data_IF_247725833072
#
_entry.id   IF_247725833072
#
_cell.length_a   1.000
_cell.length_b   1.000
_cell.length_c   1.000
_cell.angle_alpha   90.00
_cell.angle_beta   90.00
_cell.angle_gamma   90.00
#
_symmetry.space_group_name_H-M   'P 1'
#
loop_
_entity.id
_entity.type
_entity.pdbx_description
1 polymer ?
#
# COMPACT_ATOMS: atom_id res chain seq x y z
N UNK A 1 -7.12 -24.49 -7.59
CA UNK A 1 -5.93 -23.86 -7.85
C UNK A 1 -6.45 -22.42 -7.94
N UNK A 2 -6.13 -21.20 -7.12
CA UNK A 2 -6.35 -19.78 -6.91
C UNK A 2 -5.76 -19.19 -7.91
N UNK A 3 -6.12 -18.07 -8.66
CA UNK A 3 -6.01 -17.64 -10.04
C UNK A 3 -5.61 -16.34 -9.23
N UNK A 4 -4.46 -15.49 -9.48
CA UNK A 4 -4.05 -14.58 -8.81
C UNK A 4 -3.21 -13.26 -10.11
N UNK A 5 -4.13 -12.03 -10.43
CA UNK A 5 -3.96 -10.91 -10.69
C UNK A 5 -2.70 -10.27 -10.13
N UNK A 6 -1.65 -9.70 -10.88
CA UNK A 6 -0.77 -8.55 -9.96
C UNK A 6 -0.95 -7.74 -10.99
N UNK A 7 -1.08 -6.64 -10.08
CA UNK A 7 -0.92 -5.37 -10.35
C UNK A 7 0.65 -4.84 -10.17
N UNK A 8 1.09 -4.20 -11.13
CA UNK A 8 2.76 -4.17 -10.47
C UNK A 8 3.41 -5.03 -10.03
N UNK A 9 3.70 -5.84 -11.00
CA UNK A 9 4.40 -7.31 -10.14
C UNK A 9 5.88 -6.65 -10.32
N UNK A 10 6.46 -5.74 -10.67
CA UNK A 10 8.08 -5.68 -11.00
C UNK A 10 8.37 -4.41 -9.94
N UNK A 11 7.42 -4.00 -8.90
CA UNK A 11 7.90 -3.40 -7.69
C UNK A 11 7.79 -4.50 -6.80
N UNK A 12 8.32 -3.73 -5.23
CA UNK A 12 8.81 -4.82 -4.04
C UNK A 12 7.74 -5.10 -3.81
N UNK A 13 6.56 -5.50 -3.34
CA UNK A 13 5.06 -6.18 -2.67
C UNK A 13 5.13 -6.52 -4.11
N UNK A 14 4.97 -6.84 -5.25
CA UNK A 14 4.85 -7.50 -6.93
C UNK A 14 5.67 -8.54 -6.65
N UNK A 15 7.14 -8.29 -6.61
CA UNK A 15 8.14 -9.02 -6.87
C UNK A 15 8.40 -10.27 -5.81
N UNK A 16 7.87 -10.17 -4.32
CA UNK A 16 7.33 -10.57 -3.19
C UNK A 16 6.53 -11.40 -3.27
N UNK A 17 5.34 -11.04 -3.95
CA UNK A 17 4.20 -12.14 -4.37
C UNK A 17 4.74 -13.57 -4.99
N UNK A 18 5.28 -12.96 -5.94
CA UNK A 18 5.71 -13.73 -7.30
C UNK A 18 7.10 -14.57 -6.17
N UNK A 19 7.62 -14.55 -5.18
CA UNK A 19 8.01 -15.28 -4.22
C UNK A 19 7.38 -16.14 -3.56
N UNK A 20 6.39 -15.31 -3.05
CA UNK A 20 4.81 -16.40 -2.28
C UNK A 20 4.19 -17.86 -3.24
N UNK A 21 4.18 -17.23 -4.33
CA UNK A 21 3.60 -17.90 -5.67
C UNK A 21 4.57 -19.51 -5.99
N UNK A 22 6.00 -18.85 -5.89
CA UNK A 22 6.90 -19.86 -5.90
C UNK A 22 6.71 -21.08 -4.81
N UNK A 23 6.83 -20.84 -3.98
CA UNK A 23 6.57 -21.90 -2.38
C UNK A 23 5.20 -22.08 -2.49
N UNK A 24 4.42 -21.94 -3.09
CA UNK A 24 2.59 -22.78 -2.74
C UNK A 24 2.15 -22.80 -4.35
N UNK A 25 2.14 -24.16 -4.98
CA UNK A 25 1.84 -24.46 -6.04
C UNK A 25 0.61 -24.62 -6.57
N UNK A 26 -0.33 -24.45 -5.48
CA UNK A 26 -1.76 -23.91 -5.58
C UNK A 26 -2.41 -22.72 -5.81
N UNK A 27 -1.26 -21.43 -5.99
CA UNK A 27 -1.78 -20.35 -6.99
C UNK A 27 -1.12 -20.40 -7.93
N UNK A 28 -1.88 -19.53 -9.02
CA UNK A 28 -1.33 -19.52 -10.37
C UNK A 28 -1.29 -17.91 -11.13
N UNK A 29 -0.56 -17.52 -11.14
CA UNK A 29 -0.14 -15.97 -11.97
C UNK A 29 -0.98 -16.24 -13.77
N UNK A 30 -2.11 -15.37 -13.21
CA UNK A 30 -2.36 -15.63 -14.79
C UNK A 30 -2.49 -14.22 -14.90
N UNK A 31 -2.42 -13.32 -14.66
CA UNK A 31 -1.82 -11.50 -15.29
C UNK A 31 -0.59 -10.85 -14.38
N UNK A 32 0.02 -10.13 -15.16
CA UNK A 32 0.91 -9.44 -14.64
C UNK A 32 1.01 -8.23 -14.99
N UNK A 33 1.07 -7.12 -14.33
CA UNK A 33 1.31 -5.83 -15.20
C UNK A 33 2.66 -5.17 -14.77
N UNK A 34 3.36 -4.24 -15.66
CA UNK A 34 3.91 -3.10 -15.26
C UNK A 34 4.30 -2.21 -15.73
N UNK A 35 4.87 -0.65 -15.27
CA UNK A 35 5.27 0.64 -15.78
C UNK A 35 6.20 0.53 -16.95
N UNK A 36 7.37 0.54 -16.81
CA UNK A 36 8.49 0.38 -17.78
C UNK A 36 9.41 -0.34 -17.59
N UNK A 37 9.52 -1.68 -16.66
CA UNK A 37 10.41 -2.39 -16.31
C UNK A 37 10.39 -3.59 -17.27
N UNK A 38 10.39 -3.89 -18.64
CA UNK A 38 9.86 -4.64 -19.41
C UNK A 38 11.25 -5.57 -18.75
N UNK A 39 12.33 -5.51 -18.61
CA UNK A 39 13.70 -6.57 -18.37
C UNK A 39 12.79 -7.69 -17.49
N UNK A 40 12.68 -7.09 -16.39
CA UNK A 40 11.90 -8.13 -15.11
C UNK A 40 10.76 -8.78 -15.30
N UNK A 41 10.10 -7.81 -16.51
CA UNK A 41 8.44 -8.43 -16.35
C UNK A 41 8.51 -9.38 -17.45
N UNK A 42 9.58 -9.41 -18.54
CA UNK A 42 9.51 -10.84 -19.60
C UNK A 42 10.04 -11.94 -18.43
N UNK A 43 11.07 -11.89 -17.91
CA UNK A 43 11.99 -13.19 -17.02
C UNK A 43 10.49 -13.72 -15.98
N UNK A 44 9.68 -12.90 -15.49
CA UNK A 44 8.34 -12.98 -14.67
C UNK A 44 7.22 -13.56 -16.03
N UNK A 45 7.61 -13.40 -16.95
CA UNK A 45 6.44 -14.06 -18.23
C UNK A 45 6.96 -15.29 -18.40
N UNK A 46 8.37 -15.73 -19.03
CA UNK A 46 9.26 -16.73 -19.12
C UNK A 46 8.63 -18.09 -18.10
N UNK A 47 9.02 -17.37 -16.27
CA UNK A 47 8.83 -18.32 -15.60
C UNK A 47 7.08 -18.87 -15.15
N UNK A 48 6.40 -17.42 -14.93
CA UNK A 48 5.02 -17.94 -14.89
C UNK A 48 4.21 -18.15 -15.19
N UNK A 49 4.54 -17.70 -16.99
CA UNK A 49 3.73 -18.36 -18.22
C UNK A 49 1.93 -17.12 -18.14
N UNK A 50 1.78 -16.01 -17.54
CA UNK A 50 0.53 -15.30 -17.76
C UNK A 50 -0.02 -15.42 -18.52
N UNK A 51 -1.31 -15.27 -18.56
CA UNK A 51 -2.39 -15.52 -19.81
C UNK A 51 -2.85 -13.89 -20.00
N UNK A 52 -2.37 -13.07 -19.27
CA UNK A 52 -2.33 -11.30 -19.94
C UNK A 52 -1.31 -10.57 -19.13
N UNK A 53 -1.10 -9.51 -19.97
CA UNK A 53 0.15 -8.84 -19.85
C UNK A 53 -0.59 -7.29 -19.71
N UNK A 54 -0.22 -6.59 -18.81
CA UNK A 54 -0.22 -5.12 -19.08
C UNK A 54 1.24 -4.45 -19.13
N UNK A 55 1.25 -3.22 -20.16
CA UNK A 55 2.50 -2.56 -19.77
C UNK A 55 1.89 -1.07 -19.77
N UNK A 56 2.26 -0.40 -19.09
CA UNK A 56 2.06 0.76 -18.57
C UNK A 56 2.11 2.12 -19.96
N UNK A 57 3.53 1.98 -19.84
CA UNK A 57 4.27 3.13 -21.31
C UNK A 57 3.99 1.96 -22.54
N UNK A 58 3.14 3.07 -23.60
CA UNK A 58 3.21 2.03 -24.75
C UNK A 58 4.45 1.83 -25.51
N UNK A 59 5.42 2.37 -25.53
CA UNK A 59 6.69 1.92 -26.33
C UNK A 59 7.14 0.79 -25.57
N UNK A 60 7.53 1.08 -24.33
CA UNK A 60 7.99 -0.16 -23.70
C UNK A 60 7.04 -1.54 -23.86
N UNK A 61 5.72 -1.43 -24.05
CA UNK A 61 5.13 -2.59 -24.47
C UNK A 61 5.19 -2.97 -25.82
N UNK A 62 5.47 -2.60 -27.11
CA UNK A 62 6.08 -2.89 -28.41
C UNK A 62 7.18 -3.04 -27.92
N UNK A 63 8.34 -2.96 -27.38
CA UNK A 63 9.08 -3.52 -27.52
C UNK A 63 9.44 -4.82 -26.34
N UNK A 64 8.53 -5.32 -25.50
CA UNK A 64 8.33 -6.65 -24.94
C UNK A 64 7.35 -7.57 -26.26
N UNK A 65 6.59 -6.44 -27.17
CA UNK A 65 6.32 -7.72 -27.93
C UNK A 65 6.76 -8.59 -28.81
N UNK A 66 7.66 -7.56 -29.24
CA UNK A 66 9.33 -8.18 -29.60
C UNK A 66 9.93 -8.86 -29.15
N UNK A 67 10.16 -9.04 -28.19
CA UNK A 67 11.13 -9.83 -27.40
C UNK A 67 10.29 -11.15 -26.84
N UNK A 68 9.58 -11.21 -26.88
CA UNK A 68 8.26 -12.06 -27.08
C UNK A 68 7.93 -13.00 -27.89
N UNK A 69 7.85 -12.44 -29.04
CA UNK A 69 7.63 -12.84 -30.44
C UNK A 69 9.17 -13.93 -30.57
N UNK A 70 9.89 -13.14 -30.23
CA UNK A 70 11.59 -13.92 -30.75
C UNK A 70 11.40 -14.96 -29.65
N UNK A 71 10.86 -15.08 -28.48
CA UNK A 71 11.14 -16.05 -27.65
C UNK A 71 10.63 -17.09 -27.82
N UNK A 72 9.03 -16.97 -28.20
CA UNK A 72 7.77 -17.87 -29.37
C UNK A 72 8.93 -18.58 -30.20
N UNK A 73 9.27 -17.86 -31.30
CA UNK A 73 9.83 -18.81 -31.98
C UNK A 73 11.10 -19.66 -31.70
N UNK A 74 12.14 -19.41 -31.04
CA UNK A 74 12.78 -19.64 -30.19
C UNK A 74 12.28 -21.28 -29.24
N UNK A 75 10.96 -21.09 -29.18
CA UNK A 75 10.38 -22.13 -28.21
C UNK A 75 10.65 -21.80 -26.68
N UNK A 76 10.83 -20.55 -26.17
CA UNK A 76 11.51 -20.16 -24.94
C UNK A 76 9.63 -20.39 -24.17
N UNK A 77 8.57 -19.97 -24.91
CA UNK A 77 7.23 -19.82 -24.18
C UNK A 77 6.20 -20.71 -25.14
N UNK A 78 5.48 -21.21 -24.72
CA UNK A 78 4.42 -22.03 -25.53
C UNK A 78 3.58 -20.50 -26.27
N UNK A 79 3.08 -19.98 -25.53
CA UNK A 79 1.88 -19.12 -25.67
C UNK A 79 2.22 -17.56 -25.65
N UNK A 80 2.43 -16.80 -26.44
CA UNK A 80 2.68 -15.14 -26.03
C UNK A 80 0.99 -14.88 -25.48
N UNK A 81 1.38 -13.99 -24.19
CA UNK A 81 -0.14 -13.64 -23.89
C UNK A 81 -0.37 -12.17 -24.70
N UNK A 82 -2.00 -12.10 -24.46
CA UNK A 82 -2.03 -10.91 -24.86
C UNK A 82 -1.79 -9.73 -23.57
N UNK A 83 -1.46 -8.74 -24.85
CA UNK A 83 -0.82 -7.72 -24.19
C UNK A 83 -1.42 -6.16 -24.21
N UNK A 84 -1.69 -5.32 -23.42
CA UNK A 84 -2.60 -4.20 -23.44
C UNK A 84 -1.87 -3.23 -22.40
N UNK A 85 -1.92 -2.04 -22.96
CA UNK A 85 -1.75 -0.74 -22.29
C UNK A 85 -2.07 0.38 -21.87
N UNK A 86 -1.63 1.09 -21.05
CA UNK A 86 -2.24 2.42 -20.42
C UNK A 86 -3.14 1.67 -19.08
N UNK A 87 -3.54 3.09 -18.86
CA UNK A 87 -4.38 3.18 -17.93
C UNK A 87 -5.99 2.19 -17.78
N UNK A 88 -6.50 1.85 -19.08
CA UNK A 88 -7.39 0.94 -19.61
C UNK A 88 -7.08 -0.65 -19.74
N UNK A 89 -5.92 -0.90 -20.19
CA UNK A 89 -5.28 -2.34 -19.93
C UNK A 89 -5.06 -2.39 -18.56
N UNK A 90 -4.80 -1.57 -17.86
CA UNK A 90 -5.10 -2.03 -16.48
C UNK A 90 -6.04 -2.04 -15.56
N UNK A 91 -6.89 -1.49 -16.07
CA UNK A 91 -8.36 -2.21 -15.67
C UNK A 91 -9.01 -3.32 -16.52
N UNK A 92 -8.53 -3.65 -17.73
CA UNK A 92 -8.92 -4.99 -18.14
C UNK A 92 -8.10 -5.96 -17.35
N UNK A 93 -6.74 -5.71 -17.30
CA UNK A 93 -5.89 -6.29 -16.05
C UNK A 93 -6.64 -6.82 -14.64
N UNK A 94 -6.73 -6.10 -14.45
CA UNK A 94 -7.85 -5.77 -12.90
C UNK A 94 -9.32 -6.88 -13.17
N UNK A 95 -9.51 -6.49 -14.11
CA UNK A 95 -10.83 -7.63 -14.30
C UNK A 95 -10.91 -8.76 -15.31
N UNK A 96 -9.86 -8.80 -15.31
CA UNK A 96 -9.42 -10.13 -16.23
C UNK A 96 -10.68 -11.33 -15.60
N UNK A 97 -11.15 -12.48 -16.59
CA UNK A 97 -11.95 -13.36 -16.45
C UNK A 97 -11.26 -14.40 -15.55
N UNK A 98 -10.11 -14.53 -15.87
CA UNK A 98 -9.72 -16.33 -15.53
C UNK A 98 -8.39 -15.54 -14.17
N UNK A 99 -8.77 -14.55 -13.16
CA UNK A 99 -8.24 -13.96 -12.03
C UNK A 99 -9.72 -14.69 -10.87
N UNK A 100 -9.32 -15.00 -9.66
CA UNK A 100 -9.96 -15.26 -8.76
C UNK A 100 -9.50 -14.15 -7.79
N UNK A 101 -8.31 -13.60 -7.68
CA UNK A 101 -8.03 -12.66 -6.63
C UNK A 101 -6.96 -11.37 -7.36
N UNK A 102 -7.04 -10.16 -7.00
CA UNK A 102 -6.53 -8.96 -7.40
C UNK A 102 -5.51 -8.61 -6.48
N UNK A 103 -4.10 -8.74 -6.33
CA UNK A 103 -3.00 -8.11 -6.07
C UNK A 103 -2.81 -6.80 -6.55
N UNK A 104 -3.32 -5.88 -5.41
CA UNK A 104 -3.28 -4.21 -5.99
C UNK A 104 -1.61 -3.78 -5.65
N UNK A 105 -0.53 -3.75 -6.50
CA UNK A 105 0.80 -3.97 -5.93
C UNK A 105 0.86 -2.17 -6.37
N UNK A 106 0.56 -1.71 -7.12
CA UNK A 106 0.85 -0.10 -7.86
C UNK A 106 1.08 0.78 -6.94
N UNK A 107 1.71 1.73 -6.86
CA UNK A 107 1.75 3.35 -6.36
C UNK A 107 0.69 4.53 -6.72
N UNK A 108 0.20 5.15 -5.70
CA UNK A 108 -0.33 6.29 -6.08
C UNK A 108 -2.07 6.19 -6.35
N UNK A 109 -2.51 7.08 -6.02
CA UNK A 109 -4.12 6.74 -6.86
C UNK A 109 -4.39 6.03 -8.17
N UNK A 110 -3.60 5.74 -8.78
CA UNK A 110 -3.58 4.95 -10.17
C UNK A 110 -4.62 3.89 -10.00
N UNK A 111 -4.22 2.72 -8.50
CA UNK A 111 -4.81 2.19 -8.45
C UNK A 111 -6.69 1.83 -8.23
N UNK A 112 -7.23 3.48 -8.40
CA UNK A 112 -8.30 3.41 -7.82
C UNK A 112 -9.33 2.75 -8.41
N UNK A 113 -9.33 3.18 -9.86
CA UNK A 113 -9.81 2.64 -10.87
C UNK A 113 -9.96 0.94 -11.20
N UNK A 114 -8.90 0.45 -11.45
CA UNK A 114 -8.69 -0.75 -11.22
C UNK A 114 -9.37 -1.93 -10.56
N UNK A 115 -8.82 -1.11 -8.72
CA UNK A 115 -9.89 -2.09 -7.63
C UNK A 115 -11.25 -1.90 -7.83
N UNK A 116 -12.02 -0.33 -8.11
CA UNK A 116 -13.14 -0.55 -8.45
C UNK A 116 -13.73 -1.90 -9.75
N UNK A 117 -12.77 -2.02 -11.03
CA UNK A 117 -13.12 -2.66 -12.01
C UNK A 117 -12.74 -4.26 -10.95
N UNK A 118 -11.90 -5.01 -10.44
CA UNK A 118 -11.73 -6.30 -9.89
C UNK A 118 -12.92 -6.68 -9.08
N UNK A 119 -13.62 -5.03 -8.41
CA UNK A 119 -14.46 -5.32 -7.08
C UNK A 119 -15.44 -5.67 -7.84
N UNK A 120 -15.70 -4.98 -9.05
CA UNK A 120 -17.11 -5.14 -9.99
C UNK A 120 -16.75 -6.39 -10.84
N UNK A 121 -15.93 -7.38 -11.59
CA UNK A 121 -16.06 -8.15 -11.58
C UNK A 121 -16.01 -9.31 -10.89
N UNK A 122 -16.04 -9.09 -9.11
CA UNK A 122 -16.06 -10.38 -8.05
C UNK A 122 -14.95 -10.87 -7.89
N UNK A 123 -13.72 -9.74 -8.07
CA UNK A 123 -12.41 -10.94 -7.16
C UNK A 123 -12.11 -9.91 -5.76
N UNK A 124 -11.78 -10.90 -5.48
CA UNK A 124 -11.00 -10.67 -4.12
C UNK A 124 -10.04 -10.20 -3.94
N UNK A 125 -9.84 -9.12 -2.81
CA UNK A 125 -8.16 -7.95 -3.88
C UNK A 125 -7.37 -8.19 -2.77
N UNK A 126 -6.53 -8.60 -2.66
CA UNK A 126 -5.34 -8.44 -1.71
C UNK A 126 -4.32 -6.61 -1.75
N UNK A 127 -4.91 -6.11 -1.04
CA UNK A 127 -4.38 -4.64 -1.10
C UNK A 127 -3.38 -4.05 -0.08
N UNK A 128 -2.19 -3.65 -1.17
CA UNK A 128 -1.28 -3.23 -0.85
C UNK A 128 -0.86 -1.93 -1.34
N UNK A 129 -2.00 -1.06 -2.04
CA UNK A 129 -2.07 -0.10 -2.65
C UNK A 129 -2.77 1.12 -1.74
N UNK A 130 -2.64 1.46 -0.42
CA UNK A 130 -2.96 2.46 0.48
C UNK A 130 -3.89 3.34 -0.06
N UNK A 131 -3.23 4.13 -0.44
CA UNK A 131 -4.09 5.14 -1.58
C UNK A 131 -5.07 5.11 -2.31
N UNK A 132 -5.55 3.94 -2.47
CA UNK A 132 -7.02 3.68 -2.87
C UNK A 132 -7.91 3.59 -2.05
N UNK A 133 -7.41 3.45 -0.47
CA UNK A 133 -8.65 3.31 0.42
C UNK A 133 -8.55 4.81 0.86
N UNK A 134 -6.91 5.58 0.96
CA UNK A 134 -7.02 6.71 1.86
C UNK A 134 -7.96 8.04 0.89
N UNK A 135 -7.99 7.67 -0.30
CA UNK A 135 -8.65 8.30 -1.17
C UNK A 135 -10.19 8.19 -1.32
N UNK A 136 -10.50 6.95 -1.57
CA UNK A 136 -11.59 6.43 -2.43
C UNK A 136 -12.40 5.30 -1.50
N UNK A 137 -12.07 5.22 -0.02
CA UNK A 137 -12.23 4.19 1.25
C UNK A 137 -13.95 4.01 0.84
N UNK A 138 -14.77 5.42 0.97
CA UNK A 138 -16.21 5.37 1.17
C UNK A 138 -16.83 4.81 0.05
N UNK A 139 -16.24 4.67 -1.18
CA UNK A 139 -16.50 4.12 -2.66
C UNK A 139 -16.15 2.66 -2.65
N UNK A 140 -14.88 1.89 -1.97
CA UNK A 140 -14.05 0.76 -2.33
C UNK A 140 -15.12 -0.01 -1.09
N UNK A 141 -15.16 0.23 -0.04
CA UNK A 141 -15.61 -0.59 0.81
C UNK A 141 -17.06 -0.69 0.68
N UNK A 142 -18.29 0.69 0.56
CA UNK A 142 -19.21 0.54 0.03
C UNK A 142 -19.62 -0.78 -0.91
N UNK A 143 -18.48 -0.81 -2.37
CA UNK A 143 -18.81 -1.23 -3.55
C UNK A 143 -18.53 -2.81 -3.16
N UNK A 144 -17.83 -3.41 -2.25
CA UNK A 144 -17.11 -4.54 -2.11
C UNK A 144 -18.25 -5.07 -1.44
N UNK A 145 -19.00 -4.46 -0.05
CA UNK A 145 -19.89 -4.92 0.64
C UNK A 145 -21.07 -5.45 0.00
N UNK A 146 -21.49 -4.53 -1.56
CA UNK A 146 -22.60 -4.63 -2.13
C UNK A 146 -22.62 -5.81 -2.60
N UNK A 147 -20.97 -6.41 -3.60
CA UNK A 147 -20.97 -7.10 -4.46
C UNK A 147 -19.95 -8.62 -3.32
N UNK A 148 -20.29 -8.43 -2.21
CA UNK A 148 -19.66 -9.56 -1.74
C UNK A 148 -18.06 -9.78 -1.85
N UNK A 149 -17.30 -9.00 -2.28
CA UNK A 149 -15.95 -9.31 -2.24
C UNK A 149 -15.53 -9.00 -1.25
N UNK A 150 -14.03 -9.44 -0.96
CA UNK A 150 -13.04 -9.69 0.11
C UNK A 150 -11.75 -9.01 0.00
N UNK A 151 -11.76 -7.92 0.74
CA UNK A 151 -10.42 -6.85 0.71
C UNK A 151 -9.50 -7.49 2.29
N UNK A 152 -8.61 -8.04 1.88
CA UNK A 152 -7.32 -8.70 2.87
C UNK A 152 -5.94 -7.57 2.29
N UNK A 153 -5.83 -6.77 3.46
CA UNK A 153 -4.67 -6.07 3.75
C UNK A 153 -3.23 -6.63 3.67
N UNK A 154 -2.59 -6.38 2.56
CA UNK A 154 -1.16 -6.88 2.47
C UNK A 154 -0.18 -5.68 3.38
N UNK A 155 -0.22 -4.16 3.59
CA UNK A 155 0.46 -3.32 4.76
C UNK A 155 0.47 -4.03 5.82
N UNK A 156 1.50 -4.26 6.76
CA UNK A 156 1.83 -4.77 8.24
C UNK A 156 1.10 -4.93 8.65
N UNK A 157 0.76 -3.54 8.91
CA UNK A 157 0.01 -3.19 10.27
C UNK A 157 -1.12 -3.31 10.44
N UNK A 158 -1.89 -2.84 9.00
CA UNK A 158 -3.89 -3.64 8.88
C UNK A 158 -3.33 -5.09 8.77
N UNK A 159 -2.55 -5.88 8.17
CA UNK A 159 -2.82 -7.34 8.56
C UNK A 159 -2.29 -7.28 9.82
N UNK A 160 -1.49 -6.99 10.19
CA UNK A 160 -1.57 -7.35 12.13
C UNK A 160 -3.04 -7.46 12.21
N UNK A 161 -3.32 -6.16 12.32
CA UNK A 161 -4.82 -5.39 13.00
C UNK A 161 -6.07 -6.65 12.54
N UNK A 162 -5.81 -7.19 11.08
CA UNK A 162 -6.72 -8.29 10.70
C UNK A 162 -6.37 -9.60 11.30
N UNK A 163 -5.15 -9.82 11.81
CA UNK A 163 -4.56 -10.89 12.53
C UNK A 163 -5.11 -11.31 13.19
N UNK A 164 -5.29 -9.91 14.64
CA UNK A 164 -5.50 -10.13 16.10
C UNK A 164 -7.40 -9.71 15.61
N UNK A 165 -7.68 -9.69 14.63
CA UNK A 165 -9.63 -9.66 14.92
C UNK A 165 -9.99 -11.40 14.53
N UNK A 166 -8.82 -11.80 14.12
CA UNK A 166 -9.72 -13.68 14.00
C UNK A 166 -10.05 -14.27 14.58
N UNK A 167 -11.22 -14.93 14.66
CA UNK A 167 -11.52 -15.74 14.83
C UNK A 167 -13.06 -15.03 16.17
N UNK A 168 -13.42 -14.21 16.07
CA UNK A 168 -14.26 -13.12 16.74
C UNK A 168 -14.65 -12.07 16.27
N UNK A 169 -16.00 -11.98 15.40
CA UNK A 169 -17.09 -11.31 14.42
C UNK A 169 -17.44 -9.97 15.92
N UNK A 170 -17.89 -10.73 17.02
CA UNK A 170 -18.39 -9.96 17.83
C UNK A 170 -17.97 -9.31 18.99
N UNK A 171 -16.70 -9.28 18.91
CA UNK A 171 -15.90 -8.62 20.01
C UNK A 171 -15.71 -7.02 19.49
N UNK A 172 -15.90 -6.22 20.27
CA UNK A 172 -15.94 -5.06 20.26
C UNK A 172 -14.51 -4.43 20.77
N UNK A 173 -14.63 -3.63 19.65
CA UNK A 173 -13.02 -2.62 19.68
C UNK A 173 -12.93 -1.46 20.30
N UNK A 174 -11.73 -1.52 21.06
CA UNK A 174 -12.30 -0.23 21.96
C UNK A 174 -11.42 0.94 21.28
N UNK A 175 -9.95 0.52 20.90
CA UNK A 175 -9.10 1.23 20.01
C UNK A 175 -8.53 -0.22 18.99
N UNK A 176 -8.08 0.77 18.02
CA UNK A 176 -7.02 0.34 17.05
C UNK A 176 -5.25 1.01 17.66
N UNK A 177 -4.24 0.19 17.98
CA UNK A 177 -3.05 0.64 18.17
C UNK A 177 -1.94 0.42 16.85
N UNK A 178 -2.24 1.32 16.36
CA UNK A 178 -1.15 0.93 14.62
C UNK A 178 -0.07 1.59 15.07
N UNK A 179 1.28 0.35 14.82
CA UNK A 179 2.66 0.77 14.87
C UNK A 179 2.94 1.60 14.05
N UNK A 180 4.10 2.56 14.50
CA UNK A 180 5.10 2.70 13.95
C UNK A 180 6.72 2.56 14.40
N UNK A 181 7.49 2.66 12.52
CA UNK A 181 9.31 2.82 13.83
C UNK A 181 9.60 4.39 13.91
N UNK A 182 8.54 5.50 13.77
CA UNK A 182 8.88 6.37 14.20
C UNK A 182 10.05 6.89 13.40
N UNK A 183 10.13 6.25 12.25
CA UNK A 183 11.45 6.61 10.67
C UNK A 183 13.04 7.09 11.39
N UNK A 184 13.51 7.66 10.59
CA UNK A 184 14.95 8.31 10.99
C UNK A 184 15.34 9.07 11.88
N UNK A 185 14.47 9.97 11.75
CA UNK A 185 13.95 11.44 12.59
C UNK A 185 13.56 10.97 14.34
N UNK A 186 13.33 9.68 14.58
CA UNK A 186 12.76 9.31 15.82
C UNK A 186 13.35 10.28 16.79
N UNK A 187 14.59 10.41 16.97
CA UNK A 187 15.65 10.88 18.25
C UNK A 187 16.32 12.24 17.83
N UNK A 188 15.80 12.58 16.51
CA UNK A 188 16.88 13.59 16.06
C UNK A 188 16.03 15.14 16.63
N UNK A 189 16.31 16.37 17.14
CA UNK A 189 15.85 17.67 17.83
C UNK A 189 14.83 18.48 16.47
N UNK A 190 13.56 19.31 16.99
CA UNK A 190 12.72 19.82 16.04
C UNK A 190 13.62 20.24 15.18
N UNK A 191 14.51 20.92 15.84
CA UNK A 191 15.54 22.39 15.17
C UNK A 191 16.30 21.85 14.49
N UNK A 192 16.83 20.64 14.19
CA UNK A 192 17.70 19.90 13.27
C UNK A 192 16.94 19.49 11.97
N UNK A 193 15.52 19.55 11.98
CA UNK A 193 14.85 18.91 10.57
C UNK A 193 14.78 19.61 9.91
N UNK A 194 15.13 21.35 9.81
CA UNK A 194 15.53 22.04 8.89
C UNK A 194 16.63 21.57 7.52
N UNK A 195 17.52 20.59 8.47
CA UNK A 195 18.62 21.08 7.58
C UNK A 195 18.85 19.26 7.08
N UNK A 196 17.59 18.62 7.42
CA UNK A 196 17.42 17.38 6.47
C UNK A 196 17.84 17.05 5.19
N UNK A 197 19.15 16.63 5.00
CA UNK A 197 18.77 16.06 3.28
C UNK A 197 18.10 14.90 2.70
N UNK A 198 17.93 15.01 1.73
CA UNK A 198 17.49 13.19 0.66
C UNK A 198 17.61 12.52 1.05
N UNK A 199 19.54 12.24 1.59
CA UNK A 199 20.45 11.15 1.57
C UNK A 199 20.11 10.66 3.11
N UNK A 200 19.27 11.29 4.07
CA UNK A 200 19.06 11.09 5.32
C UNK A 200 17.34 10.86 5.06
N UNK A 201 17.21 11.64 4.96
CA UNK A 201 15.53 11.02 5.01
C UNK A 201 15.39 9.57 4.18
N UNK A 202 16.34 9.34 3.15
CA UNK A 202 15.85 7.77 2.53
C UNK A 202 16.89 6.66 3.46
N UNK A 203 16.86 6.64 4.54
CA UNK A 203 17.78 5.53 5.19
C UNK A 203 16.64 5.39 6.51
N UNK A 204 16.04 4.57 6.18
CA UNK A 204 15.07 3.78 7.06
C UNK A 204 15.73 2.84 8.26
N UNK A 205 15.77 3.03 9.71
CA UNK A 205 16.38 1.85 10.56
C UNK A 205 16.07 0.74 10.32
N UNK A 206 14.86 0.15 9.79
CA UNK A 206 14.35 -1.07 9.77
C UNK A 206 13.95 -2.04 8.31
N UNK A 207 13.91 -1.08 7.20
CA UNK A 207 12.76 -1.57 6.28
C UNK A 207 13.46 -0.78 4.81
N UNK A 208 13.85 -1.79 4.25
CA UNK A 208 13.93 -1.87 2.50
C UNK A 208 12.88 -1.27 1.98
N UNK A 209 12.61 -0.03 1.41
CA UNK A 209 11.82 0.67 0.68
C UNK A 209 11.76 1.18 -0.01
N UNK A 210 10.52 1.49 -1.25
CA UNK A 210 10.85 2.26 -2.11
C UNK A 210 11.15 3.77 -1.85
N UNK A 211 11.68 4.55 -2.31
CA UNK A 211 12.14 6.17 -1.97
C UNK A 211 10.86 7.17 -1.31
N UNK A 212 9.77 6.98 -1.81
CA UNK A 212 8.38 7.72 -1.71
C UNK A 212 8.00 7.52 -0.22
N UNK A 213 7.73 5.86 0.09
CA UNK A 213 7.27 5.39 1.01
C UNK A 213 8.43 5.53 2.18
N UNK A 214 10.10 5.49 1.92
CA UNK A 214 10.85 6.02 2.88
C UNK A 214 10.79 7.33 3.40
N UNK A 215 10.31 8.80 2.80
CA UNK A 215 10.33 10.13 3.10
C UNK A 215 9.03 10.02 3.61
N UNK A 216 7.72 9.55 3.11
CA UNK A 216 6.33 9.38 4.13
C UNK A 216 6.85 8.99 5.22
N UNK A 217 7.70 7.78 5.68
CA UNK A 217 7.96 7.11 6.86
C UNK A 217 8.58 8.24 8.18
N UNK A 218 9.87 8.92 7.15
CA UNK A 218 10.47 9.48 7.84
C UNK A 218 9.55 11.44 8.45
N UNK A 219 8.53 11.71 7.70
CA UNK A 219 7.60 12.73 7.99
C UNK A 219 6.42 12.01 8.76
N UNK A 220 6.02 10.54 9.04
CA UNK A 220 5.36 10.37 9.80
C UNK A 220 4.09 10.41 8.49
N UNK A 221 4.25 10.92 7.40
CA UNK A 221 2.81 10.93 6.77
C UNK A 221 2.75 9.56 6.05
N UNK A 222 3.36 8.56 6.34
CA UNK A 222 3.38 6.92 5.93
C UNK A 222 1.96 6.73 6.84
N UNK A 223 2.18 6.75 8.21
CA UNK A 223 1.47 6.44 9.14
C UNK A 223 -0.33 7.17 9.22
N UNK A 224 0.27 8.62 8.59
CA UNK A 224 -1.23 9.33 8.19
C UNK A 224 -1.94 8.90 7.26
N UNK A 225 -1.37 8.27 6.20
CA UNK A 225 -2.32 7.34 4.75
C UNK A 225 -2.61 6.22 5.98
N UNK A 226 -2.47 5.77 6.84
CA UNK A 226 -2.26 3.82 6.98
C UNK A 226 -3.49 4.57 8.45
N UNK A 227 -3.80 5.55 8.76
CA UNK A 227 -4.47 6.03 9.56
C UNK A 227 -5.71 5.79 8.94
N UNK A 228 -6.07 6.79 7.79
CA UNK A 228 -6.75 6.76 7.17
C UNK A 228 -7.11 5.34 6.13
N UNK A 229 -6.46 4.33 6.03
CA UNK A 229 -6.52 3.16 5.41
C UNK A 229 -7.59 2.59 6.84
N UNK A 230 -6.97 2.41 8.04
CA UNK A 230 -7.60 1.92 9.07
C UNK A 230 -8.68 1.93 9.30
N UNK A 231 -9.26 3.54 9.28
CA UNK A 231 -10.76 3.80 9.31
C UNK A 231 -11.29 2.90 8.47
N UNK A 232 -11.34 3.18 7.22
CA UNK A 232 -12.11 2.09 6.47
C UNK A 232 -12.44 0.68 6.09
N UNK A 233 -10.58 -0.23 6.47
CA UNK A 233 -11.35 -1.60 6.46
C UNK A 233 -10.91 -1.87 7.75
N UNK A 234 -11.13 -1.31 8.95
CA UNK A 234 -12.13 -1.78 9.97
C UNK A 234 -12.98 -1.34 10.75
N UNK A 235 -13.83 -0.14 9.77
CA UNK A 235 -15.23 0.27 10.28
C UNK A 235 -14.21 1.17 11.59
N UNK A 236 -13.67 1.79 11.95
CA UNK A 236 -13.09 2.31 12.77
C UNK A 236 -12.62 3.75 13.10
N UNK A 237 -13.82 4.62 13.74
CA UNK A 237 -13.56 6.08 14.07
C UNK A 237 -12.40 6.58 14.64
N UNK A 238 -11.85 7.59 14.01
CA UNK A 238 -10.65 8.20 13.93
C UNK A 238 -9.95 8.30 15.00
N UNK A 239 -11.08 8.82 16.00
CA UNK A 239 -10.63 8.77 17.47
C UNK A 239 -10.59 7.53 18.30
N UNK A 240 -10.49 6.21 17.82
CA UNK A 240 -10.79 5.27 18.35
C UNK A 240 -9.44 4.66 17.99
N UNK A 241 -8.43 5.53 16.69
CA UNK A 241 -7.19 5.14 16.08
C UNK A 241 -5.83 5.56 16.44
N UNK A 242 -5.28 4.91 17.73
CA UNK A 242 -4.13 5.21 18.84
C UNK A 242 -2.66 5.10 17.53
N UNK A 243 -1.72 5.90 17.65
CA UNK A 243 -0.70 5.44 16.84
C UNK A 243 0.64 5.66 17.97
N UNK A 244 0.94 4.26 18.05
CA UNK A 244 2.29 3.87 19.04
C UNK A 244 3.70 3.82 18.45
N UNK A 245 4.62 4.74 18.64
CA UNK A 245 6.27 4.51 18.02
C UNK A 245 6.85 3.06 18.15
N UNK A 246 7.06 1.96 18.29
CA UNK A 246 8.02 0.96 18.14
C UNK A 246 8.87 1.38 17.31
N UNK A 247 10.16 1.14 17.75
CA UNK A 247 11.30 1.58 17.06
C UNK A 247 12.31 0.12 16.34
N UNK A 248 11.61 -0.85 17.38
CA UNK A 248 12.66 -1.95 16.80
C UNK A 248 11.33 -2.46 15.35
N UNK A 249 10.42 -2.25 15.43
CA UNK A 249 9.58 -2.61 14.51
C UNK A 249 9.21 -4.18 14.30
N UNK A 250 8.97 -5.04 15.79
CA UNK A 250 8.54 -6.61 15.94
C UNK A 250 7.18 -6.03 16.60
N UNK A 251 6.78 -5.54 16.82
CA UNK A 251 5.24 -5.30 16.83
C UNK A 251 4.68 -4.62 16.00
N UNK A 252 3.85 -5.72 15.03
CA UNK A 252 2.94 -4.78 13.44
C UNK A 252 1.61 -3.90 14.13
N UNK A 253 1.38 -4.15 14.72
CA UNK A 253 0.09 -3.67 15.54
C UNK A 253 -0.39 -4.08 16.92
N UNK A 254 -1.77 -3.69 17.26
CA UNK A 254 -2.56 -4.23 18.02
C UNK A 254 -3.96 -4.44 18.27
N UNK A 255 -4.70 -4.98 18.73
CA UNK A 255 -6.33 -4.57 19.12
C UNK A 255 -6.22 -4.26 20.18
N UNK A 256 -6.90 -3.39 20.96
CA UNK A 256 -7.56 -3.41 22.44
C UNK A 256 -9.12 -3.62 22.33
N UNK A 257 -9.63 -4.29 23.06
CA UNK A 257 -11.01 -4.90 23.27
C UNK A 257 -11.69 -3.94 24.81
N UNK A 258 -12.98 -4.37 24.35
CA UNK A 258 -14.11 -3.35 25.63
C UNK A 258 -13.75 -3.91 26.64
N UNK A 259 -13.07 -5.27 26.76
CA UNK A 259 -12.49 -6.29 28.58
C UNK A 259 -11.35 -5.24 28.95
N UNK A 260 -10.77 -4.50 28.34
CA UNK A 260 -8.87 -4.10 28.55
C UNK A 260 -8.29 -5.17 28.10
N UNK A 261 -7.95 -6.49 27.25
CA UNK A 261 -7.65 -7.08 26.61
C UNK A 261 -6.78 -6.30 25.16
N UNK A 262 -5.38 -6.88 25.15
CA UNK A 262 -4.95 -6.27 23.80
C UNK A 262 -4.32 -7.65 23.54
N UNK A 263 -4.58 -7.77 22.39
CA UNK A 263 -3.91 -8.87 21.02
C UNK A 263 -2.81 -8.00 20.30
N UNK A 264 -1.56 -8.70 20.17
CA UNK A 264 -0.93 -8.07 19.47
C UNK A 264 -0.40 -9.07 17.93
N UNK A 265 -0.04 -8.74 17.00
CA UNK A 265 0.63 -9.63 16.26
C UNK A 265 2.38 -8.70 15.91
N UNK A 266 3.17 -10.04 15.97
CA UNK A 266 4.40 -10.11 16.36
C UNK A 266 5.23 -11.07 15.25
N UNK A 267 6.31 -10.10 14.84
CA UNK A 267 6.97 -11.17 13.61
C UNK A 267 8.45 -10.31 13.34
N UNK A 268 9.17 -10.91 12.19
CA UNK A 268 10.61 -10.07 11.83
C UNK A 268 9.76 -9.52 10.76
N UNK A 269 10.50 -7.77 10.62
CA UNK A 269 10.15 -6.84 9.53
C UNK A 269 10.04 -7.44 7.71
N UNK A 270 9.54 -8.23 7.84
CA UNK A 270 9.43 -9.07 6.35
C UNK A 270 8.04 -8.82 5.57
N UNK A 271 7.86 -8.25 4.57
CA UNK A 271 6.11 -8.29 3.51
C UNK A 271 6.04 -9.54 3.32
N UNK A 272 6.67 -10.67 3.03
CA UNK A 272 6.24 -12.00 2.80
C UNK A 272 5.29 -12.81 3.82
N UNK A 273 4.93 -12.11 4.90
CA UNK A 273 4.04 -12.54 5.72
C UNK A 273 3.14 -12.33 5.38
N UNK A 274 2.65 -10.86 5.00
CA UNK A 274 1.48 -9.84 5.30
C UNK A 274 0.66 -10.37 3.81
N UNK A 275 2.09 -10.52 2.74
CA UNK A 275 1.74 -11.31 1.51
C UNK A 275 0.94 -12.54 1.56
N UNK A 276 1.93 -13.33 1.85
CA UNK A 276 1.30 -14.66 2.63
C UNK A 276 -0.02 -15.11 2.65
N UNK A 277 -0.18 -14.29 3.85
CA UNK A 277 -1.62 -14.42 4.71
C UNK A 277 -2.79 -14.05 3.87
N UNK A 278 -2.37 -12.78 2.90
CA UNK A 278 -3.50 -11.94 2.20
C UNK A 278 -3.86 -13.21 1.27
N UNK A 279 -3.24 -13.59 0.37
CA UNK A 279 -2.91 -14.78 -0.94
C UNK A 279 -3.38 -16.08 0.06
N UNK A 280 -3.60 -16.40 1.02
CA UNK A 280 -3.70 -18.41 1.56
C UNK A 280 -4.56 -18.11 2.60
N UNK A 281 -5.39 -16.96 3.37
CA UNK A 281 -6.39 -16.86 4.25
C UNK A 281 -7.28 -17.80 4.30
N UNK A 282 -7.72 -18.68 5.00
CA UNK A 282 -7.90 -18.59 6.03
C UNK A 282 -5.92 -19.07 7.01
N UNK A 283 -5.57 -19.76 5.63
CA UNK A 283 -4.57 -20.61 6.35
C UNK A 283 -2.94 -19.76 6.60
N UNK A 284 -2.17 -20.42 7.47
CA UNK A 284 -1.20 -19.69 8.09
C UNK A 284 0.28 -20.93 7.37
N UNK A 285 0.88 -20.05 6.33
CA UNK A 285 1.52 -21.19 5.27
C UNK A 285 3.19 -21.09 5.47
N UNK A 286 4.02 -21.78 5.63
CA UNK A 286 5.54 -21.24 5.39
C UNK A 286 5.76 -20.16 4.38
N UNK A 287 6.75 -19.13 5.12
CA UNK A 287 7.01 -17.88 4.00
C UNK A 287 9.59 -18.19 4.22
N UNK A 288 9.39 -18.26 5.09
CA UNK A 288 10.95 -18.20 5.16
C UNK A 288 11.53 -18.58 6.63
N UNK A 289 12.87 -19.22 6.87
CA UNK A 289 13.30 -19.82 7.98
C UNK A 289 13.91 -18.57 9.13
N UNK A 290 13.24 -17.19 8.77
CA UNK A 290 13.40 -16.39 9.21
C UNK A 290 12.37 -15.98 10.64
N UNK A 291 12.46 -16.78 11.64
CA UNK A 291 11.30 -16.86 12.57
C UNK A 291 12.24 -15.76 13.44
N UNK A 292 11.08 -15.00 14.28
CA UNK A 292 11.25 -13.96 15.67
C UNK A 292 11.92 -14.93 16.93
N UNK A 293 13.15 -14.51 17.40
CA UNK A 293 13.69 -15.20 18.49
C UNK A 293 13.17 -13.98 19.49
N UNK A 294 12.19 -14.36 20.72
CA UNK A 294 12.02 -13.99 22.18
C UNK A 294 12.85 -13.81 22.44
N UNK A 295 14.45 -14.57 22.99
CA UNK A 295 15.14 -14.56 23.50
C UNK A 295 16.73 -13.69 23.13
N UNK A 296 16.41 -12.90 22.19
CA UNK A 296 17.39 -12.05 21.55
C UNK A 296 16.53 -10.69 21.89
N UNK A 297 15.36 -10.53 21.40
CA UNK A 297 14.62 -9.21 22.02
C UNK A 297 14.66 -8.75 23.50
N UNK A 298 16.13 -7.74 24.33
CA UNK A 298 16.07 -7.47 25.49
C UNK A 298 14.56 -6.69 25.59
N UNK A 299 14.01 -5.95 25.14
CA UNK A 299 13.12 -5.16 25.51
C UNK A 299 12.13 -4.64 24.39
N UNK A 300 10.77 -4.39 24.09
CA UNK A 300 10.08 -3.68 23.64
C UNK A 300 9.69 -2.15 23.97
N UNK A 301 10.28 -1.34 23.46
CA UNK A 301 9.72 0.36 23.76
C UNK A 301 8.46 0.82 22.69
N UNK A 302 7.20 1.23 23.43
CA UNK A 302 6.29 2.06 23.10
C UNK A 302 6.52 3.77 23.28
N UNK A 303 6.47 4.37 22.64
CA UNK A 303 6.90 5.63 23.07
C UNK A 303 5.10 6.30 22.00
N UNK A 304 5.21 7.60 23.00
CA UNK A 304 3.50 8.26 22.32
C UNK A 304 4.15 9.57 21.14
N UNK A 305 3.89 9.34 20.16
CA UNK A 305 4.53 9.97 18.82
C UNK A 305 4.01 12.09 19.21
N UNK A 306 5.20 12.12 19.17
CA UNK A 306 4.42 13.82 19.13
C UNK A 306 4.37 14.68 17.85
N UNK A 307 3.03 15.30 18.11
CA UNK A 307 2.38 15.57 17.15
C UNK A 307 2.62 17.12 16.74
N UNK A 308 3.60 17.84 17.46
CA UNK A 308 4.16 19.07 17.09
C UNK A 308 5.74 18.80 16.29
N UNK A 309 6.43 18.06 16.27
CA UNK A 309 7.38 17.19 15.60
C UNK A 309 6.80 16.56 14.51
N UNK A 310 5.80 15.65 14.39
CA UNK A 310 5.53 14.87 13.39
C UNK A 310 4.09 15.53 12.86
N UNK A 311 4.02 17.07 11.73
CA UNK A 311 3.33 17.52 11.69
C UNK A 311 2.26 16.82 10.99
N UNK A 312 3.17 15.82 10.06
CA UNK A 312 2.48 14.90 8.97
C UNK A 312 1.06 14.36 9.61
N UNK A 313 1.73 13.33 10.13
CA UNK A 313 1.23 12.51 10.98
C UNK A 313 -0.40 13.31 11.89
N UNK A 314 -0.44 14.45 12.35
CA UNK A 314 -1.37 15.27 12.58
C UNK A 314 -2.10 15.84 11.65
N UNK A 315 -1.83 16.51 10.70
CA UNK A 315 -2.61 16.80 9.39
C UNK A 315 -3.46 16.06 8.91
N UNK A 316 -2.56 14.44 8.75
CA UNK A 316 -3.63 13.47 8.18
C UNK A 316 -4.79 12.98 9.29
N UNK A 317 -5.02 13.07 10.46
CA UNK A 317 -5.84 13.19 12.00
C UNK A 317 -7.24 13.75 11.42
N UNK A 318 -6.73 15.55 10.90
CA UNK A 318 -7.34 16.41 10.66
C UNK A 318 -8.26 16.04 9.54
N UNK A 319 -7.31 15.68 8.26
CA UNK A 319 -7.52 15.60 7.30
C UNK A 319 -8.85 14.57 7.34
N UNK A 320 -8.80 13.15 8.07
CA UNK A 320 -9.69 11.45 8.16
C UNK A 320 -10.99 12.28 8.85
N UNK A 321 -10.95 13.10 9.90
CA UNK A 321 -11.78 13.40 10.92
C UNK A 321 -12.56 14.17 9.97
N UNK A 322 -12.17 15.02 9.28
CA UNK A 322 -12.80 16.15 8.68
C UNK A 322 -14.06 15.76 7.26
N UNK A 323 -13.01 14.43 6.86
CA UNK A 323 -13.56 13.77 5.71
C UNK A 323 -13.81 13.99 4.75
N UNK A 324 -14.75 13.75 3.71
CA UNK A 324 -14.99 13.96 2.57
C UNK A 324 -13.92 14.18 1.52
N UNK A 325 -13.29 15.05 0.64
CA UNK A 325 -12.22 15.12 -0.21
C UNK A 325 -10.77 15.45 0.32
N UNK A 326 -10.94 15.86 1.75
CA UNK A 326 -9.52 16.28 2.76
C UNK A 326 -8.42 15.18 2.49
N UNK A 327 -8.64 13.97 2.65
CA UNK A 327 -7.77 12.81 2.67
C UNK A 327 -7.56 12.47 1.33
N UNK A 328 -7.85 12.66 -0.24
CA UNK A 328 -7.27 12.88 -1.22
C UNK A 328 -6.40 13.71 -1.66
N UNK A 329 -6.79 15.16 -0.89
CA UNK A 329 -5.89 16.42 -1.16
C UNK A 329 -4.67 16.37 -0.25
N UNK A 330 -4.82 15.61 0.98
CA UNK A 330 -3.64 15.02 2.18
C UNK A 330 -2.53 14.24 1.45
N UNK A 331 -3.01 13.61 0.32
CA UNK A 331 -2.26 12.52 -0.24
C UNK A 331 -1.35 13.18 -1.63
N UNK A 332 -2.56 13.58 -2.64
CA UNK A 332 -2.29 14.45 -3.69
C UNK A 332 -0.99 15.33 -3.17
N UNK A 333 -1.41 16.35 -2.23
CA UNK A 333 -0.14 17.49 -1.93
C UNK A 333 1.04 16.45 -1.56
N UNK A 334 1.07 15.43 -0.39
CA UNK A 334 2.57 14.28 0.02
C UNK A 334 3.16 14.02 -1.49
N UNK A 335 2.64 13.45 -2.50
CA UNK A 335 2.59 13.41 -3.55
C UNK A 335 3.43 13.93 -4.23
N UNK A 336 3.18 15.40 -4.64
CA UNK A 336 4.15 16.70 -5.04
C UNK A 336 4.77 17.15 -4.39
N UNK A 337 4.61 16.81 -3.15
CA UNK A 337 5.64 17.81 -2.37
C UNK A 337 6.96 16.73 -2.19
N UNK A 338 6.85 15.46 -2.01
CA UNK A 338 7.46 14.33 -1.91
C UNK A 338 8.38 14.13 -3.40
N UNK A 339 7.72 14.11 -4.15
CA UNK A 339 8.49 14.85 -6.02
C UNK A 339 9.25 15.88 -5.96
N UNK A 340 8.93 16.79 -5.65
CA UNK A 340 9.73 18.06 -5.16
C UNK A 340 10.80 17.91 -4.62
N UNK A 341 10.55 17.58 -3.14
CA UNK A 341 12.06 16.83 -2.78
C UNK A 341 13.15 16.07 -2.82
N UNK A 342 12.44 15.13 -3.58
CA UNK A 342 13.46 14.01 -4.14
C UNK A 342 14.33 14.77 -5.51
N UNK A 343 13.22 15.67 -5.89
CA UNK A 343 14.20 16.46 -7.06
C UNK A 343 15.42 17.48 -6.91
N UNK A 344 15.21 17.54 -5.28
CA UNK A 344 16.17 18.52 -4.58
C UNK A 344 15.38 19.96 -4.68
N UNK A 345 14.31 20.33 -5.04
CA UNK A 345 13.59 21.76 -5.36
C UNK A 345 13.05 22.55 -3.88
N UNK A 346 12.98 21.65 -3.02
CA UNK A 346 12.51 22.02 -2.12
C UNK A 346 13.16 21.34 -0.22
N UNK A 347 12.96 22.05 0.97
CA UNK A 347 13.82 21.34 2.16
C UNK A 347 12.23 20.37 2.43
N UNK A 348 13.03 20.02 3.61
CA UNK A 348 12.41 18.76 4.38
C UNK A 348 10.78 19.34 5.31
N UNK A 349 11.13 20.12 5.23
CA UNK A 349 10.09 20.44 6.63
C UNK A 349 9.31 20.97 5.13
N UNK A 350 9.16 21.74 4.13
CA UNK A 350 8.24 22.08 3.01
C UNK A 350 7.23 21.27 2.47
N UNK A 351 7.59 19.56 2.88
CA UNK A 351 6.77 18.75 2.19
C UNK A 351 5.48 19.04 3.75
N UNK A 352 5.65 18.68 4.71
CA UNK A 352 4.34 19.17 5.73
C UNK A 352 3.66 20.22 5.20
N UNK A 353 4.76 21.81 5.22
CA UNK A 353 3.70 22.89 4.75
C UNK A 353 3.00 23.35 3.73
N UNK A 354 3.50 22.51 2.27
CA UNK A 354 2.76 22.20 1.36
C UNK A 354 1.37 21.54 1.48
N UNK A 355 1.46 20.10 1.99
CA UNK A 355 0.09 19.75 2.56
C UNK A 355 -1.13 20.25 3.34
N UNK A 356 -0.50 21.29 4.14
CA UNK A 356 -0.98 21.81 5.39
C UNK A 356 -1.74 23.40 4.17
N UNK A 357 -1.02 23.87 3.42
CA UNK A 357 -1.00 25.20 2.03
C UNK A 357 -2.66 24.77 1.39
N UNK A 358 -2.62 23.02 1.02
CA UNK A 358 -2.95 22.53 0.24
C UNK A 358 -4.32 22.38 0.71
N UNK A 359 -4.38 21.65 2.22
CA UNK A 359 -5.97 21.55 3.17
C UNK A 359 -6.49 22.63 3.57
N UNK A 360 -5.61 23.66 3.69
CA UNK A 360 -6.32 24.79 4.05
C UNK A 360 -6.94 26.14 2.87
N UNK A 361 -6.41 25.94 1.56
CA UNK A 361 -7.30 26.43 0.56
C UNK A 361 -8.07 25.32 0.09
N UNK A 362 -8.30 24.11 -0.19
CA UNK A 362 -9.08 23.66 -0.39
C UNK A 362 -10.52 23.47 0.19
N UNK A 363 -11.47 23.81 -0.90
CA UNK A 363 -12.68 23.64 -0.39
C UNK A 363 -13.54 22.51 -0.48
N UNK A 364 -13.91 21.84 0.55
CA UNK A 364 -14.44 20.38 1.28
C UNK A 364 -15.36 19.94 0.04
N UNK A 365 -15.34 18.77 -0.61
CA UNK A 365 -16.18 18.32 -1.25
C UNK A 365 -16.53 16.99 -0.44
N UNK A 366 -18.11 17.01 0.35
CA UNK A 366 -18.75 15.79 1.26
C UNK A 366 -18.22 14.71 0.89
N UNK A 367 -18.54 14.36 -0.22
CA UNK A 367 -18.65 13.39 -0.33
C UNK A 367 -18.46 12.91 -1.84
N UNK A 368 -17.10 12.96 -2.49
CA UNK A 368 -16.56 13.23 -3.77
C UNK A 368 -16.01 11.61 -4.60
N UNK A 369 -16.47 11.92 -5.48
CA UNK A 369 -17.08 10.28 -6.56
C UNK A 369 -15.63 10.19 -7.23
N UNK A 370 -15.20 8.89 -7.82
CA UNK A 370 -14.11 9.07 -8.57
C UNK A 370 -13.60 9.63 -9.42
N UNK A 371 -14.10 10.83 -10.27
CA UNK A 371 -14.06 12.23 -11.18
C UNK A 371 -13.51 13.15 -10.08
N UNK A 372 -14.22 13.08 -9.11
CA UNK A 372 -13.64 14.57 -8.58
C UNK A 372 -12.47 14.00 -7.80
N UNK A 373 -12.04 13.17 -7.26
CA UNK A 373 -10.40 12.64 -6.78
C UNK A 373 -9.54 12.73 -7.63
N UNK A 374 -9.65 12.10 -8.79
CA UNK A 374 -8.86 12.37 -10.17
C UNK A 374 -8.60 13.71 -10.47
N UNK A 375 -9.91 14.78 -10.58
CA UNK A 375 -9.94 15.96 -10.74
C UNK A 375 -8.66 16.71 -9.57
N UNK A 376 -8.80 16.34 -8.43
CA UNK A 376 -8.31 17.33 -7.37
C UNK A 376 -6.86 16.61 -7.24
N UNK A 377 -6.56 15.61 -7.56
CA UNK A 377 -5.18 14.72 -7.80
C UNK A 377 -4.75 15.66 -8.62
N UNK A 378 -4.82 16.26 -9.97
CA UNK A 378 -4.42 16.83 -11.22
C UNK A 378 -4.36 18.41 -10.89
N UNK A 379 -5.12 18.85 -10.30
CA UNK A 379 -5.09 20.35 -9.55
C UNK A 379 -4.08 20.74 -9.11
N UNK A 380 -3.73 19.57 -8.30
CA UNK A 380 -2.66 19.12 -7.22
C UNK A 380 -1.27 19.50 -7.56
N UNK A 381 -1.36 18.23 -8.23
CA UNK A 381 0.39 17.61 -8.56
C UNK A 381 0.54 18.23 -9.90
N UNK A 382 -0.44 18.99 -10.74
CA UNK A 382 -0.13 19.49 -12.21
C UNK A 382 -0.42 21.32 -12.48
N UNK A 383 -1.19 21.33 -11.46
CA UNK A 383 -1.60 23.05 -11.23
C UNK A 383 -2.45 22.91 -12.63
N UNK A 384 -3.60 22.67 -12.98
CA UNK A 384 -4.62 22.55 -14.09
C UNK A 384 -6.18 22.18 -13.47
#
# INVERSE_FOLDING_TARGET
MKKIAILGSTGSIGTQTLDIVRLNKDLKVTVLTANKNINLIFTQILEFCPEFVCIFDIMEAELLKERLETAYREGQIEKIPEITTGVEGLIEAAAYENSDMVVTAVVGMIGIRPTIAAINAGKDIALANKETLVCAGHIIMKLAGEKGVNIYPVDSEHSAIFQCLQGRADNRIRRLLLTASGGPFLYTPIEELKDVTLERALKHPNWSMGAKVTIDSSTMVNKGLEVCEARWLFDTEPDKIEVVIQPQSIVHSAVEFEDGSVIAQMGVPDMKLPISYALTYPERRFVSDNYLDLFSLSKLDFIKPDLNKFKGLRLAFTAITEGGSLPTVFNAANEAAVALFIQKKIGYLDIVNIIEENLNRHIKIDYPDVDDIERIQREIIYGV
#
